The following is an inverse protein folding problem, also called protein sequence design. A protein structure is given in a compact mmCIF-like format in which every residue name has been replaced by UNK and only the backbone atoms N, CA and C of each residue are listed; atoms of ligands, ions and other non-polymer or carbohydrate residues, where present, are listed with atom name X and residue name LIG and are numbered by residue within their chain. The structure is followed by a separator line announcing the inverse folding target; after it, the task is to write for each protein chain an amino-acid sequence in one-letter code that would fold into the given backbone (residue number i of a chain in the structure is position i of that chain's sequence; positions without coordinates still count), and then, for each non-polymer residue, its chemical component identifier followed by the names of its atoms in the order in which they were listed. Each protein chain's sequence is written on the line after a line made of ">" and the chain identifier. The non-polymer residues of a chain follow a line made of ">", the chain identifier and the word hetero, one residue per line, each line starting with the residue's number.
data_IF_074620226630
#
_entry.id   IF_074620226630
#
_cell.length_a   1.000
_cell.length_b   1.000
_cell.length_c   1.000
_cell.angle_alpha   90.00
_cell.angle_beta   90.00
_cell.angle_gamma   90.00
#
_symmetry.space_group_name_H-M   'P 1'
#
loop_
_entity.id
_entity.type
_entity.pdbx_description
1 polymer ?
#
# COMPACT_ATOMS: atom_id res chain seq x y z
N UNK A 1 46.19 32.76 -48.07
CA UNK A 1 45.54 32.74 -48.97
C UNK A 1 44.28 32.16 -48.74
N UNK A 2 43.21 32.98 -48.69
CA UNK A 2 42.01 33.22 -48.25
C UNK A 2 40.88 31.89 -48.83
N UNK A 3 39.90 30.79 -47.94
CA UNK A 3 38.63 30.19 -48.46
C UNK A 3 37.70 30.90 -47.22
N UNK A 4 37.06 31.96 -47.84
CA UNK A 4 35.70 32.50 -47.17
C UNK A 4 34.38 31.10 -47.59
N UNK A 5 34.00 31.46 -46.80
CA UNK A 5 32.58 30.28 -46.88
C UNK A 5 31.45 31.23 -46.34
N UNK A 6 30.55 31.67 -47.55
CA UNK A 6 29.44 32.15 -46.89
C UNK A 6 28.31 31.42 -46.19
N UNK A 7 28.01 32.34 -45.49
CA UNK A 7 27.02 31.71 -44.53
C UNK A 7 25.90 32.38 -45.02
N UNK A 8 24.47 31.59 -45.16
CA UNK A 8 23.25 31.50 -45.78
C UNK A 8 22.43 31.77 -44.18
N UNK A 9 22.21 33.31 -43.67
CA UNK A 9 21.01 32.98 -42.72
C UNK A 9 19.75 32.65 -43.34
N UNK A 10 18.74 31.41 -42.69
CA UNK A 10 17.99 31.18 -42.71
C UNK A 10 16.89 31.99 -42.45
N UNK A 11 16.43 33.05 -42.82
CA UNK A 11 14.81 33.42 -41.95
C UNK A 11 13.86 32.83 -41.98
N UNK A 12 13.29 32.47 -40.25
CA UNK A 12 12.07 31.50 -40.14
C UNK A 12 10.61 32.25 -41.01
N UNK A 13 10.46 31.44 -41.22
CA UNK A 13 8.80 31.43 -41.90
C UNK A 13 8.04 32.94 -41.00
N UNK A 14 6.64 33.79 -41.34
CA UNK A 14 6.07 34.81 -40.36
C UNK A 14 4.97 33.47 -40.00
N UNK A 15 4.74 33.73 -38.62
CA UNK A 15 3.61 33.29 -38.15
C UNK A 15 2.14 33.57 -38.82
N UNK A 16 1.45 31.81 -38.68
CA UNK A 16 0.34 32.12 -39.29
C UNK A 16 -0.85 32.69 -38.90
N UNK A 17 -1.75 33.24 -39.93
CA UNK A 17 -3.01 33.96 -39.62
C UNK A 17 -4.00 33.67 -38.30
N UNK A 18 -4.73 34.72 -37.88
CA UNK A 18 -5.48 34.17 -36.68
C UNK A 18 -6.41 33.72 -37.37
N UNK A 19 -6.75 33.32 -38.99
CA UNK A 19 -7.75 32.97 -39.57
C UNK A 19 -7.11 31.51 -39.48
N UNK A 20 -6.03 31.37 -39.69
CA UNK A 20 -5.15 29.87 -40.29
C UNK A 20 -5.40 28.97 -38.82
N UNK A 21 -4.74 29.39 -37.97
CA UNK A 21 -4.60 29.22 -36.69
C UNK A 21 -5.96 28.73 -36.05
N UNK A 22 -7.10 29.39 -35.98
CA UNK A 22 -8.39 28.68 -36.20
C UNK A 22 -9.03 27.73 -36.46
N UNK A 23 -8.47 27.69 -37.93
CA UNK A 23 -8.94 26.55 -38.60
C UNK A 23 -7.97 25.13 -38.80
N UNK A 24 -7.01 25.36 -37.84
CA UNK A 24 -5.86 24.54 -37.43
C UNK A 24 -6.73 23.31 -36.34
N UNK A 25 -7.24 24.32 -35.24
CA UNK A 25 -7.73 24.43 -34.09
C UNK A 25 -8.97 23.63 -34.19
N UNK A 26 -10.05 24.07 -35.04
CA UNK A 26 -11.28 23.22 -35.35
C UNK A 26 -10.66 21.69 -36.27
N UNK A 27 -9.73 21.95 -37.31
CA UNK A 27 -9.66 20.77 -37.78
C UNK A 27 -8.87 19.54 -36.27
N UNK A 28 -8.12 19.91 -35.76
CA UNK A 28 -7.60 18.72 -34.68
C UNK A 28 -8.86 18.99 -33.90
N UNK A 29 -9.72 19.45 -33.45
CA UNK A 29 -11.15 19.28 -32.41
C UNK A 29 -11.91 18.33 -33.69
N UNK A 30 -12.33 18.40 -34.45
CA UNK A 30 -12.92 17.54 -35.24
C UNK A 30 -11.93 16.20 -35.25
N UNK A 31 -10.33 15.67 -35.27
CA UNK A 31 -9.91 14.63 -35.54
C UNK A 31 -10.21 14.39 -33.89
N UNK A 32 -9.74 15.05 -32.98
CA UNK A 32 -9.96 14.66 -31.50
C UNK A 32 -11.56 13.63 -31.21
N UNK A 33 -12.57 14.56 -31.96
CA UNK A 33 -13.92 14.06 -31.41
C UNK A 33 -14.44 12.78 -32.55
N UNK A 34 -13.28 12.22 -33.58
CA UNK A 34 -13.41 10.68 -34.34
C UNK A 34 -12.55 9.76 -33.79
N UNK A 35 -11.76 10.22 -32.52
CA UNK A 35 -10.84 8.82 -31.80
C UNK A 35 -11.26 8.92 -30.02
N UNK A 36 -12.49 7.84 -30.79
CA UNK A 36 -13.32 7.31 -29.85
C UNK A 36 -12.81 5.95 -30.41
N UNK A 37 -12.06 4.47 -30.04
CA UNK A 37 -11.94 3.49 -30.33
C UNK A 37 -13.38 2.90 -30.51
N UNK A 38 -13.56 2.45 -31.61
CA UNK A 38 -14.32 1.41 -31.65
C UNK A 38 -14.60 0.09 -31.02
N UNK A 39 -15.47 -0.61 -30.22
CA UNK A 39 -15.73 -1.80 -29.89
C UNK A 39 -14.82 -3.33 -30.54
N UNK A 40 -15.04 -2.69 -31.66
CA UNK A 40 -14.91 -4.07 -32.73
C UNK A 40 -13.22 -4.46 -32.77
N UNK A 41 -12.52 -3.23 -32.67
CA UNK A 41 -10.98 -3.22 -33.08
C UNK A 41 -9.83 -3.92 -32.32
N UNK A 42 -10.83 -4.51 -30.97
CA UNK A 42 -10.08 -5.66 -29.92
C UNK A 42 -9.99 -6.89 -29.75
N UNK A 43 -11.33 -7.27 -31.14
CA UNK A 43 -11.87 -9.02 -30.88
C UNK A 43 -10.69 -9.61 -31.90
N UNK A 44 -8.69 -9.66 -31.52
CA UNK A 44 -8.26 -10.58 -32.42
C UNK A 44 -8.39 -11.82 -31.76
N UNK A 45 -8.61 -12.85 -32.83
CA UNK A 45 -9.15 -14.63 -32.69
C UNK A 45 -7.39 -14.41 -31.99
N UNK A 46 -7.79 -14.96 -30.31
CA UNK A 46 -6.74 -15.94 -29.02
C UNK A 46 -6.23 -16.99 -29.38
N UNK A 47 -5.72 -17.91 -30.05
CA UNK A 47 -5.27 -19.03 -29.83
C UNK A 47 -4.42 -19.53 -28.21
N UNK A 48 -5.27 -19.83 -27.65
CA UNK A 48 -4.76 -20.40 -26.56
C UNK A 48 -3.92 -21.52 -26.18
N UNK A 49 -3.10 -21.56 -26.43
CA UNK A 49 -1.66 -22.47 -26.45
C UNK A 49 -1.30 -22.95 -25.42
N UNK A 50 -1.52 -22.50 -23.95
CA UNK A 50 -1.07 -22.39 -22.57
C UNK A 50 -2.29 -22.08 -21.78
N UNK A 51 -1.53 -22.26 -20.46
CA UNK A 51 -2.76 -21.28 -19.10
C UNK A 51 -1.98 -19.73 -19.03
N UNK A 52 -0.91 -19.91 -19.65
CA UNK A 52 -0.14 -18.44 -19.70
C UNK A 52 -1.06 -17.24 -20.30
N UNK A 53 -1.01 -18.08 -21.32
CA UNK A 53 -1.80 -16.84 -22.38
C UNK A 53 -2.93 -16.65 -22.31
N UNK A 54 -4.12 -17.92 -21.33
CA UNK A 54 -5.39 -17.21 -21.01
C UNK A 54 -5.02 -16.40 -19.88
N UNK A 55 -4.14 -16.40 -18.53
CA UNK A 55 -4.00 -15.23 -17.86
C UNK A 55 -3.58 -14.03 -18.64
N UNK A 56 -2.67 -13.60 -19.98
CA UNK A 56 -2.64 -12.52 -20.39
C UNK A 56 -4.01 -12.36 -20.96
N UNK A 57 -4.47 -13.14 -21.41
CA UNK A 57 -6.01 -12.45 -22.56
C UNK A 57 -6.78 -11.84 -21.16
N UNK A 58 -6.74 -12.62 -20.19
CA UNK A 58 -7.79 -12.21 -18.65
C UNK A 58 -7.50 -10.50 -18.40
N UNK A 59 -5.87 -10.59 -18.00
CA UNK A 59 -5.44 -9.36 -17.79
C UNK A 59 -6.07 -8.34 -18.93
N UNK A 60 -5.66 -8.44 -20.52
CA UNK A 60 -5.76 -7.58 -21.04
C UNK A 60 -7.48 -6.98 -21.30
N UNK A 61 -8.60 -8.39 -21.29
CA UNK A 61 -10.05 -8.26 -21.11
C UNK A 61 -9.93 -7.18 -20.40
N UNK A 62 -9.93 -7.75 -19.02
CA UNK A 62 -10.11 -6.80 -17.51
C UNK A 62 -9.49 -5.14 -17.83
N UNK A 63 -7.88 -4.92 -18.09
CA UNK A 63 -7.79 -3.96 -18.85
C UNK A 63 -9.02 -2.67 -19.66
N UNK A 64 -8.93 -3.63 -20.79
CA UNK A 64 -9.73 -3.17 -21.67
C UNK A 64 -11.27 -2.34 -21.15
N UNK A 65 -11.58 -3.60 -20.35
CA UNK A 65 -12.90 -3.32 -19.66
C UNK A 65 -12.62 -1.75 -18.57
N UNK A 66 -12.02 -2.07 -17.45
CA UNK A 66 -11.87 -0.64 -17.16
C UNK A 66 -11.39 0.66 -17.95
N UNK A 67 -10.99 0.42 -19.01
CA UNK A 67 -10.74 1.83 -19.96
C UNK A 67 -12.25 2.38 -20.68
N UNK A 68 -13.13 1.20 -21.11
CA UNK A 68 -14.45 1.45 -21.64
C UNK A 68 -14.99 1.49 -20.65
N UNK A 69 -15.12 1.84 -18.99
CA UNK A 69 -16.09 1.95 -18.43
C UNK A 69 -16.50 2.31 -17.79
N UNK A 70 -16.88 3.33 -16.45
CA UNK A 70 -17.25 4.43 -15.91
C UNK A 70 -16.40 4.96 -15.49
N UNK A 71 -15.87 6.23 -14.85
CA UNK A 71 -14.89 7.30 -14.63
C UNK A 71 -14.67 6.94 -13.66
N UNK A 72 -15.07 5.66 -12.33
CA UNK A 72 -14.42 5.23 -11.42
C UNK A 72 -13.90 3.79 -12.16
N UNK A 73 -13.99 3.39 -12.89
CA UNK A 73 -13.12 2.04 -13.90
C UNK A 73 -12.10 2.66 -14.43
N UNK A 74 -12.51 3.66 -15.20
CA UNK A 74 -10.74 4.35 -16.03
C UNK A 74 -10.06 4.98 -14.64
N UNK A 75 -10.59 5.45 -13.40
CA UNK A 75 -10.25 6.22 -12.31
C UNK A 75 -8.76 4.51 -11.68
N UNK A 76 -10.07 3.65 -11.53
CA UNK A 76 -9.24 2.41 -10.96
C UNK A 76 -8.30 2.10 -12.26
N UNK A 77 -8.20 1.37 -13.06
CA UNK A 77 -7.10 1.38 -14.34
C UNK A 77 -5.98 2.47 -14.09
N UNK A 78 -6.15 3.84 -14.02
CA UNK A 78 -4.94 4.82 -14.08
C UNK A 78 -4.11 4.05 -12.62
N UNK A 79 -4.58 3.89 -11.31
CA UNK A 79 -4.23 3.87 -10.04
C UNK A 79 -3.29 2.33 -10.49
N UNK A 80 -4.09 1.80 -11.20
CA UNK A 80 -3.04 -0.05 -11.33
C UNK A 80 -2.01 0.24 -12.00
N UNK A 81 -1.83 1.13 -12.81
CA UNK A 81 -0.82 1.48 -13.87
C UNK A 81 0.10 1.98 -12.79
N UNK A 82 0.03 2.99 -12.65
CA UNK A 82 0.73 3.75 -11.45
C UNK A 82 1.41 2.70 -10.44
N UNK A 83 0.20 2.11 -9.47
CA UNK A 83 0.97 0.72 -8.62
C UNK A 83 1.62 -0.18 -9.06
N UNK A 84 1.80 -0.65 -10.52
CA UNK A 84 2.80 -1.22 -11.24
C UNK A 84 3.70 -0.64 -11.98
N UNK A 85 4.02 0.39 -11.81
CA UNK A 85 4.96 1.47 -12.18
C UNK A 85 5.89 1.54 -10.89
N UNK A 86 4.91 1.92 -9.82
CA UNK A 86 5.66 1.84 -8.24
C UNK A 86 6.50 0.89 -8.16
N UNK A 87 6.10 -0.20 -8.60
CA UNK A 87 6.59 -1.89 -8.31
C UNK A 87 7.84 -2.08 -8.76
N UNK A 88 7.43 -1.93 -10.01
CA UNK A 88 8.51 -1.57 -11.02
C UNK A 88 10.07 -1.23 -10.72
N UNK A 89 9.82 -0.03 -10.27
CA UNK A 89 10.71 1.07 -9.93
C UNK A 89 11.39 0.57 -8.84
N UNK A 90 10.67 0.13 -7.68
CA UNK A 90 10.96 -0.78 -6.60
C UNK A 90 12.01 -1.80 -6.56
N UNK A 91 11.71 -2.72 -7.34
CA UNK A 91 12.49 -3.63 -7.88
C UNK A 91 13.89 -3.35 -8.60
N UNK A 92 13.65 -2.50 -9.33
CA UNK A 92 15.04 -1.57 -10.03
C UNK A 92 15.94 -1.27 -8.98
N UNK A 93 15.40 -0.44 -7.94
CA UNK A 93 16.58 0.54 -6.89
C UNK A 93 16.79 -0.68 -6.13
N UNK A 94 15.93 -1.93 -5.98
CA UNK A 94 16.48 -2.61 -4.73
C UNK A 94 17.55 -3.68 -5.67
N UNK A 95 17.71 -3.84 -6.97
CA UNK A 95 18.57 -4.36 -7.90
C UNK A 95 19.28 -3.65 -7.89
N UNK A 96 19.90 -2.27 -7.85
CA UNK A 96 21.02 -1.35 -8.14
C UNK A 96 21.63 -1.36 -6.27
N UNK A 97 20.80 -1.60 -5.30
CA UNK A 97 21.15 -1.92 -4.14
C UNK A 97 22.07 -3.23 -3.83
N UNK A 98 21.67 -4.11 -4.48
CA UNK A 98 21.89 -5.43 -4.48
C UNK A 98 23.70 -5.57 -5.37
N UNK A 99 23.65 -4.48 -6.10
CA UNK A 99 24.86 -3.90 -6.84
C UNK A 99 25.95 -3.22 -6.22
N UNK A 100 25.75 -2.67 -5.47
CA UNK A 100 26.50 -1.76 -4.64
C UNK A 100 27.46 -2.57 -3.99
N UNK A 101 28.53 -2.28 -3.49
CA UNK A 101 29.65 -3.45 -3.42
C UNK A 101 29.80 -2.87 -1.65
N UNK A 102 30.27 -3.50 -0.45
CA UNK A 102 30.56 -3.52 0.32
C UNK A 102 29.35 -4.24 1.71
N UNK A 103 29.54 -3.61 3.06
CA UNK A 103 28.68 -3.63 4.24
C UNK A 103 27.47 -3.10 3.72
N UNK A 104 26.54 -3.80 4.71
CA UNK A 104 25.30 -3.80 4.91
C UNK A 104 25.17 -1.88 5.49
N UNK A 105 26.04 -1.06 5.73
CA UNK A 105 25.62 0.39 5.88
C UNK A 105 25.63 1.15 4.96
N UNK A 106 26.65 0.81 4.22
CA UNK A 106 26.96 1.39 2.39
C UNK A 106 25.72 1.06 1.61
N UNK A 107 24.58 -0.65 1.87
CA UNK A 107 23.71 -0.07 0.84
C UNK A 107 22.55 0.03 1.60
N UNK A 108 22.57 0.72 2.79
CA UNK A 108 21.68 1.40 3.00
C UNK A 108 21.66 2.56 2.93
N UNK A 109 22.87 3.28 3.01
CA UNK A 109 23.32 5.09 2.23
C UNK A 109 23.29 4.72 0.92
N UNK A 110 23.46 3.94 0.57
CA UNK A 110 22.82 3.95 -1.08
C UNK A 110 21.59 4.10 -1.73
N UNK A 111 20.74 2.61 -0.89
CA UNK A 111 19.10 2.83 -0.56
C UNK A 111 18.85 4.38 -0.52
N UNK A 112 19.20 5.11 0.81
CA UNK A 112 18.40 5.74 0.84
C UNK A 112 19.14 7.37 -0.21
N UNK A 113 20.21 7.08 -0.83
CA UNK A 113 20.72 8.11 -1.90
C UNK A 113 19.78 7.65 -2.72
N UNK A 114 19.33 7.11 -3.03
CA UNK A 114 18.75 6.57 -4.44
C UNK A 114 17.00 6.78 -4.41
N UNK A 115 16.79 6.82 -2.97
CA UNK A 115 15.16 7.03 -3.16
C UNK A 115 15.15 9.14 -2.57
N UNK A 116 16.23 9.35 -2.81
CA UNK A 116 16.44 10.93 -2.45
C UNK A 116 16.36 11.54 -3.82
N UNK A 117 16.80 10.35 -4.72
CA UNK A 117 17.74 11.18 -5.86
C UNK A 117 16.64 11.60 -6.82
N UNK A 118 16.80 12.91 -7.76
CA UNK A 118 15.84 13.25 -8.59
C UNK A 118 15.72 12.70 -9.89
N UNK A 119 16.37 11.65 -10.02
CA UNK A 119 16.75 10.61 -11.10
C UNK A 119 15.09 10.37 -11.54
N UNK A 120 14.77 10.59 -13.10
CA UNK A 120 13.73 9.64 -13.35
C UNK A 120 13.29 8.63 -13.21
N UNK A 121 14.42 7.64 -13.52
CA UNK A 121 14.54 5.96 -13.25
C UNK A 121 14.34 5.84 -12.06
N UNK A 122 14.27 6.82 -11.03
CA UNK A 122 14.30 5.76 -9.03
C UNK A 122 13.02 7.15 -8.52
N UNK A 123 12.59 7.93 -9.37
CA UNK A 123 11.77 8.94 -8.89
C UNK A 123 10.06 7.83 -8.85
N UNK A 124 9.65 8.16 -7.63
CA UNK A 124 8.20 7.69 -7.30
C UNK A 124 7.39 9.23 -7.56
N UNK A 125 6.20 8.65 -8.62
CA UNK A 125 5.16 10.00 -9.05
C UNK A 125 4.37 9.99 -7.62
N UNK A 126 4.60 10.40 -6.70
CA UNK A 126 4.09 10.72 -5.10
C UNK A 126 3.37 12.27 -5.83
N UNK A 127 1.71 12.20 -5.79
CA UNK A 127 1.62 13.89 -5.38
C UNK A 127 0.59 13.44 -4.31
N UNK A 128 0.56 15.56 -4.02
CA UNK A 128 -0.23 14.87 -2.51
C UNK A 128 -2.08 15.28 -3.10
N UNK A 129 -2.17 15.64 -4.11
CA UNK A 129 -3.59 16.06 -5.09
C UNK A 129 -3.65 15.00 -6.17
N UNK A 130 -3.05 13.65 -6.10
CA UNK A 130 -3.01 12.61 -6.20
C UNK A 130 -2.28 11.30 -5.56
N UNK A 131 -2.59 11.10 -4.61
CA UNK A 131 -2.36 10.07 -3.86
C UNK A 131 -2.30 8.70 -4.45
N UNK A 132 -1.23 8.13 -3.94
CA UNK A 132 -0.94 6.43 -4.43
C UNK A 132 -1.93 5.21 -3.71
N UNK A 133 -2.61 4.72 -4.15
CA UNK A 133 -3.61 3.48 -3.26
C UNK A 133 -1.65 2.40 -3.11
N UNK A 134 -1.91 2.32 -2.11
CA UNK A 134 -0.81 1.31 -1.81
C UNK A 134 -1.15 0.15 -1.98
N UNK A 135 -0.39 -1.01 -2.75
CA UNK A 135 -0.60 -2.07 -3.58
C UNK A 135 -1.14 -3.12 -2.25
N UNK A 136 -0.55 -3.23 -1.19
CA UNK A 136 -0.54 -4.03 -0.15
C UNK A 136 -1.90 -4.14 0.81
N UNK A 137 -2.68 -2.55 0.91
CA UNK A 137 -3.64 -1.85 1.59
C UNK A 137 -4.07 -1.00 0.73
N UNK A 138 -5.23 -1.39 -0.23
CA UNK A 138 -5.49 -0.04 -0.98
C UNK A 138 -6.29 1.03 -0.39
N UNK A 139 -7.00 0.37 0.79
CA UNK A 139 -7.39 1.87 1.76
C UNK A 139 -6.52 2.94 2.41
N UNK A 140 -4.92 2.38 2.08
CA UNK A 140 -4.12 3.49 2.48
C UNK A 140 -3.91 4.03 1.20
N UNK A 141 -3.58 5.57 1.72
CA UNK A 141 -3.27 6.42 0.21
C UNK A 141 -1.82 6.65 0.49
N UNK A 142 -0.80 6.68 -0.19
CA UNK A 142 0.60 7.11 -0.34
C UNK A 142 0.96 8.67 -0.95
N UNK A 143 1.69 9.15 -0.20
CA UNK A 143 2.48 10.52 -0.76
C UNK A 143 3.84 10.49 -0.30
N UNK A 144 4.80 9.56 0.11
CA UNK A 144 6.09 9.57 0.09
C UNK A 144 6.89 8.23 0.11
N UNK A 145 7.86 8.36 0.62
CA UNK A 145 8.79 7.25 1.29
C UNK A 145 9.77 8.00 2.32
N UNK A 146 9.70 8.11 3.55
CA UNK A 146 10.46 7.90 4.86
C UNK A 146 11.81 7.66 4.47
N UNK A 147 12.37 8.54 3.60
CA UNK A 147 14.19 7.76 3.22
C UNK A 147 15.01 7.53 4.35
N UNK A 148 14.75 8.73 5.02
CA UNK A 148 15.86 8.63 6.49
C UNK A 148 16.09 7.22 7.35
N UNK A 149 14.87 6.73 7.16
CA UNK A 149 14.25 5.84 8.24
C UNK A 149 14.48 4.04 7.91
N UNK A 150 14.47 4.31 6.61
CA UNK A 150 14.59 2.65 5.75
C UNK A 150 15.90 2.16 6.31
N UNK A 151 15.87 0.84 5.84
CA UNK A 151 16.77 0.05 6.63
C UNK A 151 16.59 -1.35 6.23
N UNK A 152 17.87 -2.38 6.19
CA UNK A 152 17.28 -3.70 5.52
C UNK A 152 18.01 -4.73 6.51
N UNK A 153 17.25 -5.71 6.47
CA UNK A 153 17.68 -6.83 7.05
C UNK A 153 18.69 -7.65 7.42
N UNK A 154 19.51 -8.15 8.34
CA UNK A 154 20.31 -9.15 8.30
C UNK A 154 20.08 -10.25 7.63
N UNK A 155 19.88 -10.68 6.00
CA UNK A 155 19.35 -12.35 5.49
C UNK A 155 19.51 -12.09 4.40
N UNK A 156 19.93 -13.34 3.78
CA UNK A 156 20.45 -13.46 2.47
C UNK A 156 19.49 -13.01 1.41
N UNK A 157 18.81 -12.87 1.72
CA UNK A 157 17.53 -11.90 0.50
C UNK A 157 17.58 -10.28 0.69
N UNK A 158 18.35 -9.97 2.05
CA UNK A 158 18.48 -8.51 2.00
C UNK A 158 16.85 -7.71 1.91
N UNK A 159 15.56 -8.21 2.78
CA UNK A 159 14.57 -7.52 2.68
C UNK A 159 14.99 -5.87 3.01
N UNK A 160 14.24 -4.90 2.88
CA UNK A 160 13.97 -3.40 2.93
C UNK A 160 13.11 -3.22 4.06
N UNK A 161 12.85 -2.52 5.00
CA UNK A 161 12.07 -1.87 6.04
C UNK A 161 11.86 -0.60 5.04
N UNK A 162 10.41 -0.13 4.81
CA UNK A 162 10.42 0.83 4.08
C UNK A 162 9.41 1.21 4.75
N UNK A 163 9.14 2.72 5.04
CA UNK A 163 8.12 3.49 5.87
C UNK A 163 7.38 4.32 4.49
N UNK A 164 6.05 4.69 4.28
CA UNK A 164 5.00 4.96 3.66
C UNK A 164 4.45 6.27 3.88
N UNK A 165 4.97 7.21 3.63
CA UNK A 165 4.29 8.19 4.57
C UNK A 165 2.80 8.78 3.61
N UNK A 166 1.80 8.47 4.29
CA UNK A 166 0.36 8.38 4.27
C UNK A 166 -0.30 10.22 4.03
N UNK A 167 -1.50 9.73 3.50
CA UNK A 167 -2.18 11.07 3.65
C UNK A 167 -1.86 12.05 4.52
N UNK A 168 -2.71 11.07 5.85
CA UNK A 168 -3.02 11.62 7.02
C UNK A 168 -1.86 12.37 7.90
N UNK A 169 -0.11 11.95 7.57
CA UNK A 169 0.68 12.40 8.20
C UNK A 169 1.70 11.35 8.92
N UNK A 170 0.95 10.40 9.05
CA UNK A 170 1.29 8.69 9.61
C UNK A 170 2.34 8.11 8.72
N UNK A 171 3.36 7.51 9.32
CA UNK A 171 3.92 6.56 8.80
C UNK A 171 3.80 5.12 8.69
N UNK A 172 3.35 4.10 7.37
CA UNK A 172 2.77 3.15 7.24
C UNK A 172 3.99 2.19 6.96
N UNK A 173 4.63 1.49 7.72
CA UNK A 173 5.74 0.16 7.63
C UNK A 173 5.85 -1.45 6.81
N UNK A 174 6.39 -1.29 6.24
CA UNK A 174 6.73 -2.22 5.21
C UNK A 174 7.92 -2.90 5.39
N UNK A 175 7.65 -4.04 4.62
CA UNK A 175 8.90 -5.08 4.58
C UNK A 175 8.92 -5.34 2.96
N UNK A 176 9.89 -4.98 2.53
CA UNK A 176 9.13 -5.34 0.64
C UNK A 176 11.05 -6.63 0.82
N UNK A 177 10.60 -7.25 0.03
CA UNK A 177 11.21 -8.50 -0.31
C UNK A 177 11.16 -8.45 -1.69
N UNK A 178 12.79 -8.60 -2.41
CA UNK A 178 13.26 -9.02 -3.52
C UNK A 178 14.06 -10.50 -3.59
N UNK A 179 13.50 -11.54 -4.54
CA UNK A 179 14.32 -12.74 -4.45
C UNK A 179 13.66 -13.85 -4.04
N UNK A 180 12.24 -13.42 -3.38
CA UNK A 180 11.40 -14.45 -2.33
C UNK A 180 9.88 -14.62 -3.17
N UNK A 181 9.39 -15.73 -3.12
CA UNK A 181 8.05 -16.62 -3.35
C UNK A 181 7.12 -15.97 -2.73
N UNK A 182 6.28 -15.37 -2.22
CA UNK A 182 5.32 -14.78 -0.86
C UNK A 182 4.17 -15.43 -1.48
N UNK A 183 3.60 -16.30 -2.48
CA UNK A 183 2.33 -17.09 -2.78
C UNK A 183 2.06 -17.72 -1.67
N UNK A 184 2.88 -18.51 -1.12
CA UNK A 184 2.69 -19.43 -0.10
C UNK A 184 2.30 -18.76 1.16
N UNK A 185 2.79 -17.74 2.19
CA UNK A 185 2.70 -16.62 2.89
C UNK A 185 1.29 -16.49 2.54
N UNK A 186 1.38 -15.15 1.33
CA UNK A 186 0.49 -14.73 0.72
C UNK A 186 -0.79 -15.55 1.29
N UNK A 187 -1.15 -16.85 1.23
CA UNK A 187 -2.29 -17.64 1.08
C UNK A 187 -2.40 -18.18 2.95
N UNK A 188 -1.48 -18.60 3.34
CA UNK A 188 -1.51 -19.03 4.74
C UNK A 188 -2.12 -17.56 5.45
N UNK A 189 -1.77 -16.41 5.13
CA UNK A 189 -2.08 -15.34 6.10
C UNK A 189 -3.75 -15.03 5.69
N UNK A 190 -4.12 -15.39 4.26
CA UNK A 190 -5.44 -14.86 4.08
C UNK A 190 -5.95 -16.59 4.63
N UNK A 191 -5.76 -17.40 4.78
CA UNK A 191 -6.19 -18.48 6.02
C UNK A 191 -6.76 -17.91 7.19
N UNK A 192 -5.28 -17.43 7.90
CA UNK A 192 -5.87 -17.00 8.93
C UNK A 192 -6.45 -15.81 8.78
N UNK A 193 -6.34 -15.02 8.15
CA UNK A 193 -7.72 -14.05 7.93
C UNK A 193 -8.88 -14.45 8.21
N UNK A 194 -9.12 -15.28 7.63
CA UNK A 194 -10.56 -15.83 7.20
C UNK A 194 -10.81 -16.55 8.46
N UNK A 195 -9.92 -17.41 9.06
CA UNK A 195 -10.70 -18.22 10.65
C UNK A 195 -10.58 -16.95 11.41
N UNK A 196 -9.95 -15.61 11.34
CA UNK A 196 -10.18 -14.86 12.52
C UNK A 196 -11.57 -14.02 12.57
N UNK A 197 -12.11 -14.06 11.21
CA UNK A 197 -13.37 -12.72 10.50
C UNK A 197 -14.01 -14.59 11.16
N UNK A 198 -14.25 -15.59 11.09
CA UNK A 198 -15.10 -16.56 11.62
C UNK A 198 -15.15 -16.76 13.02
N UNK A 199 -13.84 -16.96 13.92
CA UNK A 199 -13.97 -16.54 15.31
C UNK A 199 -14.78 -16.01 16.12
N UNK A 200 -14.29 -14.28 14.84
CA UNK A 200 -14.92 -13.24 15.74
C UNK A 200 -16.63 -13.27 15.47
N UNK A 201 -16.84 -14.03 14.54
CA UNK A 201 -19.19 -13.95 13.90
C UNK A 201 -18.89 -15.09 15.15
N UNK A 202 -18.60 -15.98 15.41
CA UNK A 202 -18.98 -16.67 17.22
C UNK A 202 -18.63 -15.62 18.63
N UNK A 203 -18.09 -14.76 18.35
CA UNK A 203 -17.73 -13.93 19.17
C UNK A 203 -16.53 -14.13 19.91
N UNK A 204 -16.03 -14.74 19.44
CA UNK A 204 -14.58 -15.17 19.91
C UNK A 204 -12.93 -14.32 19.68
N UNK A 205 -13.19 -13.42 20.13
CA UNK A 205 -11.84 -12.68 20.02
C UNK A 205 -10.56 -13.03 20.38
N UNK A 206 -9.98 -14.06 19.88
CA UNK A 206 -8.50 -14.14 20.20
C UNK A 206 -7.35 -13.57 20.29
N UNK A 207 -7.46 -11.90 19.61
CA UNK A 207 -6.56 -10.79 19.70
C UNK A 207 -5.07 -11.34 18.53
N UNK A 208 -5.61 -11.82 17.35
CA UNK A 208 -4.83 -12.40 16.72
C UNK A 208 -4.28 -10.71 15.99
N UNK A 209 -3.10 -10.90 15.33
CA UNK A 209 -2.14 -9.76 14.71
C UNK A 209 -2.13 -10.18 12.54
N UNK A 210 -3.79 -10.94 12.43
CA UNK A 210 -3.38 -11.11 11.04
C UNK A 210 -2.45 -10.01 10.20
N UNK A 211 -0.99 -9.98 9.89
CA UNK A 211 -0.38 -8.91 9.11
C UNK A 211 -0.81 -9.08 7.57
N UNK A 212 -0.83 -8.16 6.93
CA UNK A 212 -0.90 -8.34 5.39
C UNK A 212 0.44 -9.09 4.22
N UNK A 213 0.56 -10.19 3.95
CA UNK A 213 1.20 -9.90 2.75
C UNK A 213 0.56 -10.03 1.24
N UNK A 214 1.79 -9.28 0.44
CA UNK A 214 1.25 -9.09 -0.79
C UNK A 214 2.06 -9.61 -2.17
N UNK A 215 2.04 -11.17 -2.88
CA UNK A 215 2.72 -11.36 -3.73
C UNK A 215 2.24 -10.16 -5.39
N UNK A 216 3.56 -9.47 -5.37
CA UNK A 216 3.34 -8.73 -6.37
C UNK A 216 3.99 -9.57 -7.96
N UNK A 217 4.77 -10.65 -7.39
CA UNK A 217 5.67 -11.47 -8.78
C UNK A 217 5.89 -12.52 -8.11
N UNK A 218 6.10 -13.97 -8.41
CA UNK A 218 6.76 -15.16 -7.97
C UNK A 218 8.50 -15.16 -7.74
N UNK A 219 8.89 -13.22 -7.56
CA UNK A 219 10.26 -13.09 -7.28
C UNK A 219 9.68 -12.47 -6.06
N UNK A 220 8.97 -11.40 -5.92
CA UNK A 220 9.00 -9.86 -4.92
C UNK A 220 7.76 -9.60 -4.47
N UNK A 221 7.53 -8.95 -3.06
CA UNK A 221 6.32 -8.56 -2.84
C UNK A 221 6.69 -7.86 -1.49
N UNK A 222 5.43 -7.13 -0.71
CA UNK A 222 4.97 -6.33 0.49
C UNK A 222 4.80 -7.60 1.15
N UNK A 223 5.47 -7.24 2.38
CA UNK A 223 4.82 -7.95 3.85
C UNK A 223 4.36 -6.35 4.85
N UNK A 224 3.54 -6.77 5.53
CA UNK A 224 2.82 -5.51 6.64
C UNK A 224 4.29 -5.39 7.73
N UNK A 225 4.70 -4.50 7.60
CA UNK A 225 5.99 -4.71 9.40
C UNK A 225 4.82 -4.44 10.82
N UNK A 226 4.80 -5.18 11.82
CA UNK A 226 4.56 -5.42 12.48
C UNK A 226 5.26 -5.13 13.87
N UNK A 227 5.92 -4.08 14.66
CA UNK A 227 6.72 -4.17 15.62
C UNK A 227 6.56 -4.07 16.78
N UNK A 228 7.68 -5.40 17.15
CA UNK A 228 7.57 -7.20 17.30
C UNK A 228 8.93 -7.65 17.88
N UNK A 229 9.24 -7.81 18.55
CA UNK A 229 10.70 -8.48 19.42
C UNK A 229 10.75 -10.30 19.29
N UNK A 230 11.71 -10.82 18.49
CA UNK A 230 11.70 -12.16 18.70
C UNK A 230 11.54 -12.51 20.27
N UNK A 231 10.97 -13.98 20.01
CA UNK A 231 11.20 -14.55 21.13
C UNK A 231 12.91 -14.79 21.87
N UNK A 232 13.73 -15.37 21.15
CA UNK A 232 14.58 -15.07 21.48
C UNK A 232 15.37 -14.26 22.39
N UNK A 233 15.21 -12.72 21.55
CA UNK A 233 15.56 -11.46 22.28
C UNK A 233 14.91 -11.26 23.37
N UNK A 234 13.69 -11.06 23.55
CA UNK A 234 12.61 -11.15 24.51
C UNK A 234 13.72 -12.14 25.94
N UNK A 235 13.97 -13.38 25.38
CA UNK A 235 14.41 -14.56 26.58
C UNK A 235 15.49 -13.40 27.33
N UNK A 236 16.81 -13.21 25.57
CA UNK A 236 17.91 -12.58 26.48
C UNK A 236 18.19 -11.63 26.79
N UNK A 237 17.58 -10.57 26.84
CA UNK A 237 16.90 -9.14 27.29
C UNK A 237 16.36 -9.32 28.36
N UNK A 238 15.11 -10.39 28.91
CA UNK A 238 14.16 -10.10 29.98
C UNK A 238 14.57 -11.18 30.62
N UNK A 239 15.10 -12.38 30.29
CA UNK A 239 15.14 -13.40 31.02
C UNK A 239 14.24 -14.62 31.09
N UNK A 240 12.80 -13.97 31.07
CA UNK A 240 11.25 -14.85 30.63
C UNK A 240 10.38 -13.61 29.85
N UNK A 241 9.50 -14.38 29.28
CA UNK A 241 8.11 -13.85 28.89
C UNK A 241 7.54 -12.98 29.98
N UNK A 242 7.39 -13.63 31.04
CA UNK A 242 7.13 -13.44 31.87
C UNK A 242 7.37 -11.59 32.70
N UNK A 243 8.69 -12.01 32.61
CA UNK A 243 9.38 -10.30 33.01
C UNK A 243 9.07 -9.60 32.09
N UNK A 244 8.75 -9.88 31.09
CA UNK A 244 9.06 -8.66 29.42
C UNK A 244 7.53 -8.36 29.71
N UNK A 245 6.82 -9.42 29.97
CA UNK A 245 4.75 -8.61 30.04
C UNK A 245 4.79 -7.82 31.69
N UNK A 246 5.20 -8.59 32.62
CA UNK A 246 5.70 -7.26 33.89
C UNK A 246 5.92 -6.17 33.68
N UNK A 247 7.25 -5.60 32.76
CA UNK A 247 8.23 -4.67 32.30
C UNK A 247 6.41 -4.15 31.56
N UNK A 248 6.31 -4.55 30.62
CA UNK A 248 5.16 -3.84 29.65
C UNK A 248 4.41 -3.24 30.09
N UNK A 249 3.43 -3.90 31.07
CA UNK A 249 2.37 -3.56 32.25
C UNK A 249 3.15 -2.57 32.91
N UNK A 250 3.72 -2.05 33.51
CA UNK A 250 4.23 -1.16 34.54
C UNK A 250 4.83 0.21 33.47
N UNK A 251 4.65 -0.19 31.94
CA UNK A 251 4.82 1.21 31.49
C UNK A 251 3.56 1.67 30.90
N UNK A 252 2.15 0.79 30.85
CA UNK A 252 1.38 1.44 30.17
C UNK A 252 1.61 1.45 28.71
N UNK A 253 2.69 1.05 28.15
CA UNK A 253 2.96 0.93 26.74
C UNK A 253 1.80 -0.66 26.16
N UNK A 254 0.90 -0.45 26.11
CA UNK A 254 0.05 -1.26 25.62
C UNK A 254 0.53 -1.13 23.87
N UNK A 255 0.97 -2.09 23.07
CA UNK A 255 1.54 -2.40 21.71
C UNK A 255 0.47 -1.56 21.15
N UNK A 256 0.33 -0.26 20.75
CA UNK A 256 -0.67 0.14 19.79
C UNK A 256 -0.75 -0.60 18.67
N UNK A 257 -1.12 -1.91 18.08
CA UNK A 257 -1.70 -2.71 17.09
C UNK A 257 -2.48 -1.81 16.46
N UNK A 258 -2.01 -1.04 15.27
CA UNK A 258 -3.25 -0.65 14.82
C UNK A 258 -3.62 -1.64 13.89
N UNK A 259 -4.65 -2.48 14.61
CA UNK A 259 -6.05 -2.81 13.71
C UNK A 259 -6.78 -2.20 12.86
N UNK A 260 -6.29 -1.88 11.81
CA UNK A 260 -7.52 -1.48 11.09
C UNK A 260 -8.61 -2.28 10.77
N UNK A 261 -8.80 -1.72 12.30
CA UNK A 261 -10.25 -2.11 11.95
C UNK A 261 -11.02 -1.88 10.95
N UNK A 262 -11.97 -3.35 9.97
CA UNK A 262 -12.63 -2.87 9.37
C UNK A 262 -12.99 -1.45 8.84
N UNK A 263 -12.32 -1.05 7.69
CA UNK A 263 -13.34 -0.31 6.69
C UNK A 263 -13.79 -0.61 5.27
N UNK A 264 -14.74 -1.34 5.42
CA UNK A 264 -15.85 -1.71 4.19
C UNK A 264 -15.19 -2.10 3.43
N UNK A 265 -14.83 -3.76 3.05
CA UNK A 265 -14.84 -4.52 2.00
C UNK A 265 -16.32 -3.99 1.27
N UNK A 266 -15.86 -3.46 -0.36
CA UNK A 266 -16.86 -3.02 -1.10
C UNK A 266 -18.36 -3.56 -1.33
N UNK A 267 -19.23 -2.04 -0.62
CA UNK A 267 -19.83 -1.62 -1.42
C UNK A 267 -20.77 -1.04 -2.01
N UNK A 268 -21.04 -1.80 -3.26
CA UNK A 268 -21.72 -1.26 -4.51
C UNK A 268 -22.70 0.43 -4.15
N UNK A 269 -21.75 1.31 -4.56
CA UNK A 269 -23.11 2.36 -4.45
C UNK A 269 -23.98 2.05 -5.35
N UNK A 270 -25.28 1.63 -5.32
CA UNK A 270 -26.04 2.01 -6.54
C UNK A 270 -26.59 3.89 -6.11
N UNK A 271 -27.00 4.35 -7.17
CA UNK A 271 -27.66 5.71 -7.12
C UNK A 271 -28.85 5.71 -7.17
N UNK A 272 -29.61 5.87 -6.13
CA UNK A 272 -31.28 6.22 -6.16
C UNK A 272 -31.71 7.42 -4.97
N UNK A 273 -32.07 8.42 -5.91
CA UNK A 273 -32.91 9.36 -5.94
C UNK A 273 -33.59 9.83 -4.71
N UNK A 274 -33.30 11.00 -4.29
CA UNK A 274 -33.23 12.07 -3.05
C UNK A 274 -35.05 12.34 -3.52
N UNK A 275 -35.59 12.11 -1.94
CA UNK A 275 -36.49 12.82 -1.29
C UNK A 275 -36.73 13.36 -0.09
N UNK A 276 -37.20 14.83 -0.33
CA UNK A 276 -37.57 15.66 1.28
C UNK A 276 -38.56 15.27 2.35
N UNK A 277 -38.63 15.43 3.24
CA UNK A 277 -39.13 15.98 4.82
C UNK A 277 -38.22 16.52 5.61
N UNK A 278 -38.23 16.73 7.13
CA UNK A 278 -38.78 18.32 7.52
C UNK A 278 -39.45 17.91 8.56
N UNK A 279 -38.86 18.44 9.62
CA UNK A 279 -39.46 18.35 11.08
C UNK A 279 -38.29 19.70 12.14
N UNK A 280 -39.20 19.96 12.27
CA UNK A 280 -38.39 21.08 13.16
C UNK A 280 -38.78 20.86 15.10
N UNK A 281 -38.22 21.41 15.91
CA UNK A 281 -38.16 21.82 16.97
C UNK A 281 -37.93 21.04 18.10
N UNK A 282 -37.10 21.25 19.55
CA UNK A 282 -37.09 22.87 20.05
C UNK A 282 -36.50 22.14 21.28
N UNK A 283 -35.60 23.02 22.04
CA UNK A 283 -34.27 22.61 22.73
C UNK A 283 -34.68 22.46 24.71
N UNK A 284 -33.94 21.84 25.47
CA UNK A 284 -34.02 22.53 26.84
C UNK A 284 -32.86 22.05 27.18
N UNK A 285 -31.78 23.24 28.15
CA UNK A 285 -30.88 22.91 28.90
C UNK A 285 -30.87 22.18 30.23
N UNK A 286 -30.05 21.37 30.26
CA UNK A 286 -29.59 20.98 31.46
C UNK A 286 -28.02 20.54 31.89
N UNK A 287 -27.20 21.65 32.87
CA UNK A 287 -25.94 21.39 33.62
C UNK A 287 -26.39 20.12 33.92
N UNK A 288 -24.68 19.00 34.06
CA UNK A 288 -24.52 18.20 34.76
C UNK A 288 -23.56 17.76 34.29
N UNK A 289 -22.15 18.10 35.05
CA UNK A 289 -20.79 17.38 34.74
C UNK A 289 -20.97 15.68 35.33
N UNK A 290 -20.30 14.79 34.49
CA UNK A 290 -20.22 13.96 35.30
C UNK A 290 -18.73 13.36 35.60
N UNK A 291 -18.11 13.40 36.45
CA UNK A 291 -16.77 12.80 37.23
C UNK A 291 -16.08 11.86 36.42
N UNK A 292 -15.09 11.94 35.95
CA UNK A 292 -14.41 11.00 34.79
C UNK A 292 -13.73 9.88 36.00
N UNK A 293 -14.09 9.33 36.33
CA UNK A 293 -13.66 7.90 37.05
C UNK A 293 -12.53 7.51 36.07
N UNK A 294 -11.23 7.59 36.50
CA UNK A 294 -10.02 6.99 36.10
C UNK A 294 -10.17 5.48 36.30
N UNK A 295 -9.73 4.75 35.06
CA UNK A 295 -10.12 3.41 34.75
C UNK A 295 -8.83 3.05 35.75
N UNK A 296 -8.34 2.70 36.80
CA UNK A 296 -7.41 1.59 37.68
C UNK A 296 -7.36 0.15 37.26
N UNK A 297 -6.63 -0.01 36.11
CA UNK A 297 -6.52 -1.18 35.60
C UNK A 297 -5.87 -2.12 36.72
N UNK A 298 -6.67 -3.05 37.85
CA UNK A 298 -6.16 -4.21 38.61
C UNK A 298 -4.79 -5.16 37.83
N UNK A 299 -4.24 -4.39 39.16
CA UNK A 299 -3.05 -5.67 38.67
C UNK A 299 -3.14 -6.44 39.25
N UNK A 300 -3.19 -7.88 38.99
CA UNK A 300 -3.08 -8.94 39.16
C UNK A 300 -1.82 -9.64 39.97
N UNK A 301 -1.83 -10.65 41.04
CA UNK A 301 -0.74 -11.04 42.19
C UNK A 301 0.59 -11.22 41.67
N UNK A 302 0.48 -11.19 40.59
CA UNK A 302 1.73 -11.58 39.29
C UNK A 302 3.07 -10.20 38.79
N UNK A 303 1.77 -9.08 38.91
CA UNK A 303 2.45 -8.13 38.55
C UNK A 303 2.39 -7.39 37.16
N UNK A 304 1.30 -8.40 36.46
CA UNK A 304 1.25 -8.00 34.82
C UNK A 304 -0.46 -6.91 34.93
N UNK A 305 -0.31 -6.41 33.73
CA UNK A 305 -1.68 -6.31 33.56
C UNK A 305 -2.55 -7.28 33.63
N UNK A 306 -4.13 -7.44 34.03
CA UNK A 306 -4.76 -8.25 33.47
C UNK A 306 -4.99 -8.55 32.26
N UNK A 307 -5.27 -7.26 31.37
CA UNK A 307 -5.85 -7.00 29.85
C UNK A 307 -4.55 -7.00 28.76
N UNK A 308 -2.98 -7.34 29.48
CA UNK A 308 -2.06 -7.31 28.70
C UNK A 308 -2.10 -9.32 29.03
N UNK A 309 -2.22 -9.78 30.07
CA UNK A 309 -2.36 -11.12 30.12
C UNK A 309 -3.51 -11.74 28.98
N UNK A 310 -4.40 -11.50 29.43
CA UNK A 310 -5.67 -11.93 28.57
C UNK A 310 -5.41 -11.63 27.19
N UNK A 311 -4.64 -10.92 26.44
CA UNK A 311 -4.45 -10.52 25.29
C UNK A 311 -2.89 -11.74 25.04
N UNK A 312 -2.46 -11.91 25.70
CA UNK A 312 -1.02 -12.59 25.36
C UNK A 312 -1.52 -14.17 25.50
N UNK A 313 -3.01 -14.70 26.75
CA UNK A 313 -3.31 -16.08 26.98
C UNK A 313 -4.18 -16.54 25.25
N UNK A 314 -5.09 -15.44 24.93
CA UNK A 314 -6.24 -15.33 23.98
C UNK A 314 -5.11 -16.10 23.12
N UNK A 315 -4.15 -15.24 22.28
CA UNK A 315 -3.24 -15.50 21.13
C UNK A 315 -2.35 -16.76 21.01
N UNK A 316 -1.83 -17.16 22.26
CA UNK A 316 -1.57 -18.52 22.15
C UNK A 316 -2.19 -19.57 21.84
N UNK A 317 -3.37 -19.69 23.02
CA UNK A 317 -4.63 -20.87 22.77
C UNK A 317 -5.08 -20.99 21.23
N UNK A 318 -5.26 -19.41 20.05
CA UNK A 318 -5.35 -20.02 19.18
C UNK A 318 -4.15 -19.83 17.95
N UNK A 319 -2.72 -19.74 18.26
CA UNK A 319 -1.65 -20.38 17.69
C UNK A 319 -1.76 -21.84 17.33
N UNK A 320 -1.87 -22.72 18.67
CA UNK A 320 -2.30 -23.84 19.11
C UNK A 320 -2.98 -24.50 17.90
N UNK A 321 -4.15 -23.77 18.13
CA UNK A 321 -5.87 -24.43 17.45
C UNK A 321 -5.49 -24.43 15.80
N UNK A 322 -4.44 -23.49 15.26
CA UNK A 322 -3.89 -23.57 14.10
C UNK A 322 -2.85 -24.23 13.28
N UNK A 323 -2.11 -24.69 14.69
CA UNK A 323 -1.38 -25.96 14.44
C UNK A 323 -1.35 -27.48 14.36
N UNK A 324 -2.91 -27.32 14.49
CA UNK A 324 -3.21 -28.65 15.48
C UNK A 324 -4.51 -29.35 14.19
N UNK A 325 -4.42 -28.49 13.05
CA UNK A 325 -5.70 -28.74 11.75
C UNK A 325 -4.90 -29.09 10.74
#
# INVERSE_FOLDING_TARGET
>A
MSSVVSNSYLVPPPPPSIIEWENEQQQQQQQQQQKQPSVNELSGSYSITNVMDMYMIMMRRFSTRLLCGTQEMIARRHFLLRQQDFVVKLVEIMKEVARESGNRMKKIEKLQSILESPEPQFRFNFNKNDPLPLPLNPNIRIIGVATKEVMLYKSATMPAKLGFITTNGEIFWTIFKNGDDLRQDDLVLQMINLMDKLLRKENLDLKLTPYRVLACSSKHGFVQFIDSLSVAEVISNEGSIHNYLRKISQHNSTPTITSTSSINDFQLVSTGTSTTSGGRQRGTTNTGSPLLSSPSGSMNQTGISSEIMDAYIKSCGKMIIIDIG
#
